data_IF_828149203337
#
_entry.id   IF_828149203337
#
_cell.length_a   1.000
_cell.length_b   1.000
_cell.length_c   1.000
_cell.angle_alpha   90.00
_cell.angle_beta   90.00
_cell.angle_gamma   90.00
#
_symmetry.space_group_name_H-M   'P 1'
#
loop_
_entity.id
_entity.type
_entity.pdbx_description
1 polymer ?
#
# COMPACT_ATOMS: atom_id res chain seq x y z
N UNK A 1 -1.56 -20.03 -10.21
CA UNK A 1 -1.24 -19.05 -8.40
C UNK A 1 -2.27 -17.79 -8.27
N UNK A 2 -2.74 -17.59 -7.36
CA UNK A 2 -4.12 -16.71 -7.25
C UNK A 2 -3.41 -15.49 -7.08
N UNK A 3 -4.39 -14.47 -6.72
CA UNK A 3 -4.28 -13.43 -6.85
C UNK A 3 -3.04 -12.92 -5.62
N UNK A 4 -3.42 -12.82 -4.77
CA UNK A 4 -3.27 -12.96 -3.44
C UNK A 4 -1.16 -13.84 -3.19
N UNK A 5 -1.23 -14.51 -3.67
CA UNK A 5 0.13 -14.82 -3.56
C UNK A 5 1.09 -14.72 -4.96
N UNK A 6 0.30 -14.07 -5.67
CA UNK A 6 1.07 -13.19 -6.85
C UNK A 6 1.53 -12.02 -5.88
N UNK A 7 0.34 -10.91 -5.11
CA UNK A 7 1.20 -9.86 -4.40
C UNK A 7 2.38 -10.60 -3.36
N UNK A 8 2.16 -11.49 -2.61
CA UNK A 8 3.33 -11.87 -1.72
C UNK A 8 4.43 -12.37 -2.13
N UNK A 9 4.25 -12.51 -3.38
CA UNK A 9 5.86 -12.91 -4.08
C UNK A 9 6.35 -11.73 -4.32
N UNK A 10 5.68 -10.90 -4.77
CA UNK A 10 6.25 -9.61 -5.37
C UNK A 10 7.20 -8.83 -4.35
N UNK A 11 6.40 -8.76 -2.83
CA UNK A 11 6.32 -8.43 -1.80
C UNK A 11 7.74 -9.01 -0.90
N UNK A 12 7.68 -10.48 -1.05
CA UNK A 12 8.96 -11.43 -0.57
C UNK A 12 10.46 -10.94 -1.04
N UNK A 13 10.37 -10.38 -2.42
CA UNK A 13 11.77 -10.01 -3.26
C UNK A 13 11.95 -8.54 -2.66
N UNK A 14 11.25 -8.13 -2.27
CA UNK A 14 11.42 -6.49 -1.03
C UNK A 14 11.84 -6.81 0.77
N UNK A 15 11.10 -7.98 0.98
CA UNK A 15 11.43 -7.84 2.32
C UNK A 15 10.64 -9.62 2.31
N UNK A 16 11.15 -10.58 2.91
CA UNK A 16 10.75 -11.88 3.12
C UNK A 16 9.75 -12.25 4.34
N UNK A 17 10.44 -11.29 5.56
CA UNK A 17 10.01 -11.59 6.08
C UNK A 17 8.43 -10.66 6.63
N UNK A 18 8.20 -9.51 6.02
CA UNK A 18 6.93 -9.13 6.13
C UNK A 18 6.05 -10.11 5.21
N UNK A 19 6.28 -10.52 3.57
CA UNK A 19 5.68 -11.24 3.57
C UNK A 19 4.94 -12.79 4.05
N UNK A 20 5.94 -12.77 4.80
CA UNK A 20 5.51 -14.23 5.59
C UNK A 20 4.46 -14.11 6.74
N UNK A 21 5.23 -13.04 6.96
CA UNK A 21 3.98 -12.76 8.36
C UNK A 21 2.34 -12.31 7.69
N UNK A 22 2.65 -11.56 6.57
CA UNK A 22 1.41 -11.33 5.96
C UNK A 22 0.57 -12.68 5.25
N UNK A 23 1.10 -13.16 5.31
CA UNK A 23 0.58 -14.90 4.73
C UNK A 23 0.04 -15.46 5.72
N UNK A 24 0.18 -15.54 6.91
CA UNK A 24 -0.48 -15.74 8.34
C UNK A 24 -1.47 -15.38 8.80
N UNK A 25 -2.06 -14.60 8.20
CA UNK A 25 -3.06 -13.51 8.37
C UNK A 25 -4.27 -14.43 7.61
N UNK A 26 -5.08 -15.01 7.60
CA UNK A 26 -6.11 -15.81 6.84
C UNK A 26 -7.19 -15.08 6.42
N UNK A 27 -7.91 -15.03 5.54
CA UNK A 27 -9.56 -14.83 5.44
C UNK A 27 -10.37 -15.03 6.59
N UNK A 28 -9.91 -15.79 7.31
CA UNK A 28 -11.66 -15.77 8.04
C UNK A 28 -10.73 -15.39 9.27
N UNK A 29 -9.57 -14.78 9.38
CA UNK A 29 -9.27 -13.81 10.91
C UNK A 29 -9.80 -12.55 10.68
N UNK A 30 -9.91 -11.78 9.51
CA UNK A 30 -10.05 -10.87 8.71
C UNK A 30 -11.92 -10.70 8.38
N UNK A 31 -12.62 -11.47 8.47
CA UNK A 31 -14.12 -11.61 7.85
C UNK A 31 -14.99 -10.21 9.31
N UNK A 32 -14.53 -10.63 10.47
CA UNK A 32 -15.62 -9.69 10.62
C UNK A 32 -15.39 -8.44 11.16
N UNK A 33 -13.96 -8.03 10.79
CA UNK A 33 -13.64 -6.73 10.55
C UNK A 33 -13.30 -5.78 9.07
N UNK A 34 -13.07 -6.87 8.27
CA UNK A 34 -12.80 -5.75 6.95
C UNK A 34 -14.44 -6.27 6.31
N UNK A 35 -14.41 -5.37 5.79
CA UNK A 35 -15.57 -5.43 4.45
C UNK A 35 -15.13 -5.25 3.03
N UNK A 36 -15.63 -6.13 1.91
CA UNK A 36 -15.06 -5.91 0.52
C UNK A 36 -16.54 -5.57 -0.15
N UNK A 37 -16.49 -4.15 -1.05
CA UNK A 37 -17.24 -3.78 -1.34
C UNK A 37 -17.50 -3.62 -3.45
N UNK A 38 -18.45 -3.13 -4.05
CA UNK A 38 -18.00 -2.59 -4.84
C UNK A 38 -18.18 -0.83 -4.96
N UNK A 39 -17.67 0.12 -5.66
CA UNK A 39 -17.77 1.28 -5.73
C UNK A 39 -18.85 1.50 -7.03
N UNK A 40 -19.29 2.64 -6.77
CA UNK A 40 -20.65 3.03 -8.26
C UNK A 40 -20.10 2.74 -9.35
N UNK A 41 -18.59 2.88 -9.97
CA UNK A 41 -17.91 2.39 -11.15
C UNK A 41 -17.65 1.07 -11.04
N UNK A 42 -18.29 -0.04 -10.51
CA UNK A 42 -17.74 -1.35 -10.20
C UNK A 42 -16.63 -2.05 -9.66
N UNK A 43 -15.43 -1.05 -9.32
CA UNK A 43 -14.22 -1.23 -8.89
C UNK A 43 -14.70 -1.52 -7.37
N UNK A 44 -13.44 -2.58 -7.05
CA UNK A 44 -13.48 -3.29 -5.84
C UNK A 44 -12.60 -1.96 -4.74
N UNK A 45 -13.73 -2.05 -4.10
CA UNK A 45 -13.31 -1.14 -2.26
C UNK A 45 -13.20 -2.24 -1.30
N UNK A 46 -12.32 -1.13 -0.54
CA UNK A 46 -11.96 -2.26 1.21
C UNK A 46 -12.34 -1.24 2.53
N UNK A 47 -13.25 -1.52 3.30
CA UNK A 47 -13.56 -0.84 4.20
C UNK A 47 -13.34 -1.75 5.53
N UNK A 48 -12.54 -0.89 6.66
CA UNK A 48 -12.56 -1.90 7.68
C UNK A 48 -13.96 -0.81 8.90
N UNK A 49 -14.37 -1.89 9.06
CA UNK A 49 -15.73 -1.63 10.63
C UNK A 49 -14.79 -1.76 11.88
N UNK A 50 -14.94 -0.71 12.88
CA UNK A 50 -14.52 -0.07 13.42
C UNK A 50 -15.45 0.28 14.80
N UNK A 51 -15.74 0.46 16.12
CA UNK A 51 -16.45 1.00 17.13
C UNK A 51 -18.05 1.47 16.34
N UNK A 52 -18.50 0.71 15.78
CA UNK A 52 -19.67 0.55 15.09
C UNK A 52 -19.53 1.91 13.71
N UNK A 53 -18.66 2.22 13.23
CA UNK A 53 -18.16 3.23 12.20
C UNK A 53 -17.59 1.76 10.54
N UNK A 54 -18.41 2.35 9.92
CA UNK A 54 -17.41 2.06 8.41
C UNK A 54 -16.74 2.54 7.81
N UNK A 55 -15.08 2.71 7.84
CA UNK A 55 -14.31 3.03 7.14
C UNK A 55 -13.67 2.89 5.80
N UNK A 56 -13.68 3.55 4.86
CA UNK A 56 -13.51 2.75 3.76
C UNK A 56 -12.38 3.90 3.60
N UNK A 57 -11.32 2.75 2.95
CA UNK A 57 -10.26 3.30 2.45
C UNK A 57 -9.99 4.13 1.20
N UNK A 58 -10.75 4.11 0.36
CA UNK A 58 -10.97 4.76 -1.02
C UNK A 58 -12.31 5.13 -1.24
N UNK A 59 -13.00 6.35 -2.23
CA UNK A 59 -14.21 6.78 -2.83
C UNK A 59 -14.95 5.20 -2.68
N UNK A 60 -16.00 5.70 -2.28
CA UNK A 60 -17.17 4.56 -3.01
C UNK A 60 -17.76 4.98 -4.09
N UNK A 61 -17.31 6.24 -5.13
CA UNK A 61 -18.09 6.16 -6.54
C UNK A 61 -16.76 5.85 -7.53
N UNK A 62 -15.83 6.15 -7.21
CA UNK A 62 -14.57 6.02 -8.32
C UNK A 62 -13.49 6.46 -7.66
N UNK A 63 -12.71 5.25 -7.11
CA UNK A 63 -11.56 5.15 -6.33
C UNK A 63 -10.61 5.15 -6.83
N UNK A 64 -10.00 5.44 -8.11
CA UNK A 64 -8.96 5.92 -9.27
C UNK A 64 -9.00 7.35 -9.24
N UNK A 65 -9.88 7.22 -9.55
CA UNK A 65 -10.29 9.22 -10.07
C UNK A 65 -10.25 10.23 -8.77
N UNK A 66 -11.03 9.42 -7.73
CA UNK A 66 -10.40 10.12 -6.17
C UNK A 66 -8.90 10.29 -6.01
N UNK A 67 -8.06 8.97 -6.41
CA UNK A 67 -6.57 9.36 -6.44
C UNK A 67 -5.69 10.27 -7.00
N UNK A 68 -6.02 10.64 -8.26
CA UNK A 68 -5.88 10.87 -9.36
C UNK A 68 -5.98 12.54 -8.96
N UNK A 69 -7.39 12.72 -8.72
CA UNK A 69 -7.56 14.30 -8.23
C UNK A 69 -6.43 14.32 -7.02
N UNK A 70 -6.61 13.95 -5.77
CA UNK A 70 -5.84 14.61 -5.15
C UNK A 70 -4.31 14.71 -5.26
N UNK A 71 -3.90 14.14 -6.23
CA UNK A 71 -2.32 14.16 -6.47
C UNK A 71 -2.08 15.12 -7.34
N UNK A 72 -2.79 15.68 -8.14
CA UNK A 72 -2.86 16.85 -9.34
C UNK A 72 -2.74 17.66 -8.52
N UNK A 73 -2.97 18.14 -7.24
CA UNK A 73 -2.37 19.82 -6.78
C UNK A 73 -1.28 19.31 -5.99
N UNK A 74 -0.30 18.42 -6.06
CA UNK A 74 1.28 18.59 -5.37
C UNK A 74 1.78 18.84 -6.85
N UNK A 75 3.33 19.01 -6.54
CA UNK A 75 3.75 18.94 -7.05
C UNK A 75 5.68 17.81 -6.73
N UNK A 76 5.82 17.63 -7.37
CA UNK A 76 6.91 16.33 -6.89
C UNK A 76 7.90 17.09 -7.21
N UNK A 77 9.20 17.29 -6.18
CA UNK A 77 10.36 18.16 -6.42
C UNK A 77 11.18 17.29 -6.69
N UNK A 78 12.51 17.26 -7.42
CA UNK A 78 13.75 16.20 -7.88
C UNK A 78 14.08 15.74 -6.22
N UNK A 79 14.03 14.76 -6.34
CA UNK A 79 15.03 14.21 -5.16
C UNK A 79 14.70 14.31 -4.00
N UNK A 80 13.01 14.85 -3.89
CA UNK A 80 11.74 14.30 -2.73
C UNK A 80 11.37 12.87 -2.29
N UNK A 81 11.70 12.77 -1.16
CA UNK A 81 11.50 11.43 -0.29
C UNK A 81 9.86 11.87 0.24
N UNK A 82 9.16 10.81 0.52
CA UNK A 82 7.44 11.08 0.43
C UNK A 82 7.25 9.91 1.56
N UNK A 83 6.35 10.02 2.55
CA UNK A 83 6.11 8.92 3.61
C UNK A 83 4.75 8.85 3.60
N UNK A 84 4.55 7.53 3.40
CA UNK A 84 2.95 7.56 3.59
C UNK A 84 2.43 6.33 4.68
N UNK A 85 1.90 7.24 5.76
CA UNK A 85 1.49 6.51 6.67
C UNK A 85 0.22 5.38 6.40
N UNK A 86 0.09 4.66 6.32
CA UNK A 86 -1.08 4.17 5.81
C UNK A 86 -0.85 3.68 4.17
N UNK A 87 -1.00 2.24 3.66
CA UNK A 87 -1.08 2.42 1.93
C UNK A 87 -2.89 2.63 1.57
N UNK A 88 -3.62 2.38 2.02
CA UNK A 88 -4.78 1.64 2.07
C UNK A 88 -5.15 0.78 1.00
N UNK A 89 -5.92 1.22 -0.20
CA UNK A 89 -6.16 -0.12 -1.43
C UNK A 89 -4.58 0.42 -2.58
N UNK A 90 -3.39 0.98 -2.23
CA UNK A 90 -2.27 1.15 -2.96
C UNK A 90 -2.59 2.10 -4.23
N UNK A 91 -4.22 2.93 -4.23
CA UNK A 91 -4.22 3.66 -5.30
C UNK A 91 -3.31 4.69 -5.27
N UNK A 92 -3.47 5.77 -3.92
CA UNK A 92 -3.29 6.58 -3.80
C UNK A 92 -1.69 7.26 -3.97
N UNK A 93 -0.51 5.61 -3.74
CA UNK A 93 0.85 5.10 -3.93
C UNK A 93 0.53 4.95 -5.36
N UNK A 94 0.10 4.51 -6.13
CA UNK A 94 0.17 4.56 -7.62
C UNK A 94 0.24 5.62 -7.98
N UNK A 95 -0.62 6.47 -7.99
CA UNK A 95 -0.80 8.37 -8.52
C UNK A 95 0.35 8.72 -7.90
N UNK A 96 0.61 8.62 -6.61
CA UNK A 96 2.00 9.33 -6.41
C UNK A 96 3.52 8.63 -7.42
N UNK A 97 3.84 7.39 -7.52
CA UNK A 97 4.20 7.06 -8.39
C UNK A 97 4.57 7.49 -9.35
N UNK A 98 3.58 7.73 -10.10
CA UNK A 98 3.32 8.21 -11.93
C UNK A 98 3.81 9.82 -11.62
N UNK A 99 3.58 10.90 -10.46
CA UNK A 99 4.29 11.74 -10.81
C UNK A 99 5.75 11.42 -9.80
N UNK A 100 6.28 10.76 -9.54
CA UNK A 100 7.78 10.89 -8.97
C UNK A 100 8.58 9.98 -10.44
N UNK A 101 9.97 10.82 -10.34
CA UNK A 101 10.74 10.38 -11.36
C UNK A 101 11.66 9.15 -10.85
N UNK A 102 13.16 9.27 -11.25
CA UNK A 102 13.79 8.33 -10.33
C UNK A 102 14.68 8.73 -9.78
N UNK A 103 14.75 10.32 -9.52
CA UNK A 103 15.38 10.68 -8.04
C UNK A 103 14.48 10.39 -6.68
N UNK A 104 13.08 10.45 -6.78
CA UNK A 104 12.31 10.04 -5.83
C UNK A 104 12.38 8.83 -5.49
N UNK A 105 11.89 8.74 -3.24
CA UNK A 105 11.82 7.75 -3.38
C UNK A 105 10.18 8.15 -1.93
N UNK A 106 9.74 6.78 -2.29
CA UNK A 106 8.89 6.79 -1.19
C UNK A 106 8.50 5.80 -0.35
N UNK A 107 8.51 5.92 0.90
CA UNK A 107 8.51 4.93 1.98
C UNK A 107 7.12 4.80 2.60
N UNK A 108 6.27 3.26 2.41
CA UNK A 108 5.21 3.48 2.95
C UNK A 108 5.16 2.15 4.15
N UNK A 109 4.46 3.12 5.05
CA UNK A 109 3.82 2.19 6.38
C UNK A 109 2.99 1.71 6.49
N UNK A 110 2.35 0.77 6.55
CA UNK A 110 1.19 0.26 7.14
C UNK A 110 1.07 -0.40 8.11
N UNK A 111 0.49 0.00 8.98
CA UNK A 111 0.17 -0.46 10.23
C UNK A 111 -0.70 -1.39 10.50
N UNK A 112 -2.10 -1.47 9.67
CA UNK A 112 -3.17 -2.38 9.28
C UNK A 112 -2.85 -3.33 8.25
N UNK A 113 -2.04 -4.40 9.08
CA UNK A 113 -1.71 -5.35 8.23
C UNK A 113 -3.35 -6.59 7.57
N UNK A 114 -4.53 -6.45 8.68
CA UNK A 114 -5.19 -7.27 8.62
C UNK A 114 -5.76 -6.28 7.43
N UNK A 115 -6.36 -5.26 7.17
CA UNK A 115 -6.72 -4.22 5.84
C UNK A 115 -5.56 -4.75 4.61
N UNK A 116 -4.82 -4.28 4.93
CA UNK A 116 -3.76 -4.59 3.63
C UNK A 116 -3.60 -6.12 3.15
N UNK A 117 -4.04 -7.18 4.49
CA UNK A 117 -4.11 -8.29 3.75
C UNK A 117 -5.46 -8.57 2.48
N UNK A 118 -6.63 -8.15 2.93
CA UNK A 118 -7.91 -7.98 2.72
C UNK A 118 -7.12 -7.55 0.80
N UNK A 119 -6.56 -6.19 0.97
CA UNK A 119 -6.23 -5.75 -0.37
C UNK A 119 -6.18 -6.66 -1.05
N UNK A 120 -4.83 -7.24 -0.53
CA UNK A 120 -4.32 -8.05 -1.78
C UNK A 120 -4.47 -9.26 -2.20
N UNK A 121 -5.98 -9.61 -1.59
CA UNK A 121 -6.89 -10.59 -1.76
C UNK A 121 -7.60 -10.22 -3.12
N UNK A 122 -7.64 -8.72 -3.65
CA UNK A 122 -8.79 -8.20 -4.29
C UNK A 122 -7.93 -7.23 -5.59
N UNK A 123 -6.59 -6.85 -5.48
CA UNK A 123 -6.36 -6.04 -5.54
C UNK A 123 -4.92 -6.50 -6.47
N UNK A 124 -4.31 -6.22 -7.50
CA UNK A 124 -2.90 -6.27 -8.14
C UNK A 124 -1.89 -5.09 -7.46
N UNK A 125 -1.41 -5.01 -6.55
CA UNK A 125 -0.25 -4.48 -6.06
C UNK A 125 1.24 -4.84 -6.47
N UNK A 126 1.20 -5.78 -7.36
CA UNK A 126 2.73 -6.51 -7.79
C UNK A 126 3.58 -5.21 -8.53
N UNK A 127 3.11 -4.12 -9.75
CA UNK A 127 3.81 -2.96 -9.94
C UNK A 127 4.08 -2.68 -9.22
N UNK A 128 3.81 -2.21 -7.37
CA UNK A 128 3.74 -1.05 -6.46
C UNK A 128 4.99 -2.23 -5.43
N UNK A 129 5.02 -2.75 -5.28
CA UNK A 129 5.77 -3.74 -4.79
C UNK A 129 7.02 -4.34 -5.67
N UNK A 130 7.42 -4.07 -7.08
CA UNK A 130 8.33 -4.31 -8.48
C UNK A 130 9.50 -2.96 -8.23
N UNK A 131 8.48 -1.70 -7.90
CA UNK A 131 8.90 -0.15 -7.94
C UNK A 131 10.51 -0.53 -7.18
N UNK A 132 11.40 0.09 -7.99
CA UNK A 132 12.70 0.31 -6.76
C UNK A 132 12.57 1.36 -6.02
N UNK A 133 11.44 2.25 -6.29
CA UNK A 133 11.55 3.52 -5.52
C UNK A 133 10.64 3.76 -4.12
N UNK A 134 10.19 2.38 -4.08
CA UNK A 134 9.78 1.81 -3.26
C UNK A 134 9.86 1.10 -1.63
N UNK A 135 9.76 1.58 -0.46
CA UNK A 135 10.20 0.74 1.03
C UNK A 135 8.85 0.54 1.75
N UNK A 136 9.16 -0.34 1.87
CA UNK A 136 7.54 -1.36 2.42
C UNK A 136 7.99 -2.03 4.41
N UNK A 137 7.05 -1.36 4.66
CA UNK A 137 7.21 -1.39 6.41
C UNK A 137 6.36 -1.88 6.98
N UNK A 138 6.25 -2.80 8.22
CA UNK A 138 4.78 -3.50 8.54
C UNK A 138 5.05 -4.04 10.09
N UNK A 139 4.77 -3.73 10.94
CA UNK A 139 3.40 -2.88 11.25
C UNK A 139 3.84 -1.88 11.56
N UNK A 140 5.43 -0.85 11.46
CA UNK A 140 5.85 0.31 12.11
C UNK A 140 7.59 0.13 11.61
N UNK A 141 7.73 1.57 11.40
CA UNK A 141 9.04 1.46 10.76
C UNK A 141 10.20 1.44 12.35
N UNK A 142 11.13 0.76 12.33
CA UNK A 142 11.74 0.13 13.38
C UNK A 142 13.31 1.51 12.75
N UNK A 143 13.43 1.39 14.09
CA UNK A 143 15.18 2.42 13.90
C UNK A 143 16.29 2.18 13.08
N UNK A 144 16.41 0.60 12.88
CA UNK A 144 17.24 0.04 12.36
C UNK A 144 16.68 0.23 10.81
N UNK A 145 15.45 0.43 10.26
CA UNK A 145 14.91 0.74 9.00
C UNK A 145 15.18 1.74 8.53
N UNK A 146 15.02 2.84 9.47
CA UNK A 146 15.11 4.61 9.25
C UNK A 146 16.92 4.41 8.60
N UNK A 147 17.91 3.93 9.40
CA UNK A 147 19.22 3.66 9.26
C UNK A 147 19.39 3.19 7.86
N UNK A 148 18.71 2.16 7.56
CA UNK A 148 18.94 1.47 5.92
C UNK A 148 17.99 2.36 5.16
N UNK A 149 17.23 3.21 5.29
CA UNK A 149 16.82 3.96 4.02
C UNK A 149 18.29 5.16 3.88
N UNK A 150 18.49 5.85 5.28
CA UNK A 150 19.29 7.05 4.95
C UNK A 150 20.91 6.19 4.20
N UNK A 151 20.88 5.04 4.42
CA UNK A 151 22.54 4.33 3.29
C UNK A 151 22.19 4.47 2.01
N UNK A 152 20.81 3.43 2.17
CA UNK A 152 19.95 3.58 0.48
C UNK A 152 20.23 4.71 -0.03
N UNK A 153 19.80 5.94 0.55
CA UNK A 153 19.01 7.23 -0.13
C UNK A 153 20.46 7.55 -0.75
N UNK A 154 21.93 7.90 0.56
CA UNK A 154 22.96 8.20 0.15
C UNK A 154 24.08 8.15 -1.18
N UNK A 155 23.85 6.87 -1.22
CA UNK A 155 24.20 6.01 -2.44
C UNK A 155 23.42 5.94 -4.32
N UNK A 156 22.70 7.17 -4.27
CA UNK A 156 21.90 7.70 -5.32
C UNK A 156 22.60 8.05 -6.58
#
# INVERSE_FOLDING_TARGET
>A
MDLFEKNMSALEKKNKEYADEIRKITIDKISDRIVVSEASNGMQIVSVQEKGHLWNLNSRFDPELAAELYWERYEIPLYGIYFLYGCADGRHLKQCLEKCDDTNRVIICEPDMEAFSAVCHFLDLTGLFKDDRTYWYFPEIREVDIQHIAVSYTHL
#
